data_IF_863983046896
#
_entry.id   IF_863983046896
#
_cell.length_a   1.000
_cell.length_b   1.000
_cell.length_c   1.000
_cell.angle_alpha   90.00
_cell.angle_beta   90.00
_cell.angle_gamma   90.00
#
_symmetry.space_group_name_H-M   'P 1'
#
loop_
_entity.id
_entity.type
_entity.pdbx_description
1 polymer ?
#
# COMPACT_ATOMS: atom_id res chain seq x y z
N UNK A 1 17.64 9.88 24.34
CA UNK A 1 18.23 9.45 23.06
C UNK A 1 17.52 10.37 21.92
N UNK A 2 18.03 11.15 21.45
CA UNK A 2 17.46 12.16 20.11
C UNK A 2 16.70 11.14 19.07
N UNK A 3 15.43 11.23 19.16
CA UNK A 3 14.57 11.00 17.86
C UNK A 3 15.15 11.22 16.69
N UNK A 4 16.26 11.22 15.70
CA UNK A 4 16.58 11.78 14.70
C UNK A 4 15.48 11.98 14.00
N UNK A 5 15.24 13.00 12.87
CA UNK A 5 14.04 13.05 12.07
C UNK A 5 14.24 12.10 11.15
N UNK A 6 15.82 12.37 10.52
CA UNK A 6 16.55 11.81 9.33
C UNK A 6 15.96 10.89 8.75
N UNK A 7 15.70 9.62 9.29
CA UNK A 7 15.10 8.40 8.88
C UNK A 7 13.62 8.51 8.45
N UNK A 8 12.94 9.33 9.76
CA UNK A 8 11.36 9.54 8.88
C UNK A 8 11.22 10.77 7.57
N UNK A 9 12.04 11.26 7.27
CA UNK A 9 12.31 12.19 6.27
C UNK A 9 12.74 11.15 5.29
N UNK A 10 13.30 10.20 5.57
CA UNK A 10 13.99 9.54 4.06
C UNK A 10 13.13 8.37 3.89
N UNK A 11 11.97 8.49 4.32
CA UNK A 11 10.75 7.46 4.72
C UNK A 11 9.78 8.31 3.64
N UNK A 12 9.19 9.78 4.17
CA UNK A 12 8.38 9.86 3.36
C UNK A 12 9.38 10.70 1.84
N UNK A 13 10.65 10.80 1.27
CA UNK A 13 10.84 11.02 0.51
C UNK A 13 10.98 9.24 -0.43
N UNK A 14 10.99 8.88 -0.09
CA UNK A 14 10.76 7.28 -0.72
C UNK A 14 9.40 7.08 -1.02
N UNK A 15 8.43 7.13 -0.12
CA UNK A 15 7.11 7.38 -0.58
C UNK A 15 6.63 8.74 -1.56
N UNK A 16 7.06 9.29 -1.65
CA UNK A 16 6.84 10.71 -3.07
C UNK A 16 7.56 10.02 -4.21
N UNK A 17 8.45 9.25 -3.88
CA UNK A 17 8.96 8.97 -5.54
C UNK A 17 8.16 7.39 -5.56
N UNK A 18 7.65 6.64 -4.52
CA UNK A 18 6.92 5.70 -5.04
C UNK A 18 5.71 6.17 -5.77
N UNK A 19 4.56 6.47 -5.06
CA UNK A 19 4.05 7.40 -5.73
C UNK A 19 3.45 8.17 -7.51
N UNK A 20 4.97 9.17 -7.44
CA UNK A 20 5.08 9.55 -8.61
C UNK A 20 5.07 8.81 -9.78
N UNK A 21 6.47 7.77 -9.40
CA UNK A 21 6.69 6.91 -10.29
C UNK A 21 5.07 5.48 -10.61
N UNK A 22 4.58 5.35 -9.72
CA UNK A 22 3.17 4.86 -10.29
C UNK A 22 2.24 5.41 -10.67
N UNK A 23 1.94 6.49 -10.34
CA UNK A 23 1.29 7.18 -11.18
C UNK A 23 1.60 8.02 -12.69
N UNK A 24 3.00 7.93 -12.75
CA UNK A 24 3.32 8.22 -14.24
C UNK A 24 2.97 6.96 -14.96
N UNK A 25 3.50 5.53 -14.42
CA UNK A 25 3.36 4.94 -14.90
C UNK A 25 1.62 4.22 -15.54
N UNK A 26 0.77 4.55 -14.46
CA UNK A 26 -0.80 4.80 -14.46
C UNK A 26 -1.20 5.69 -15.83
N UNK A 27 -0.81 7.02 -16.20
CA UNK A 27 -0.91 8.25 -17.00
C UNK A 27 -0.32 7.18 -18.35
N UNK A 28 0.87 6.78 -18.45
CA UNK A 28 1.90 6.31 -19.66
C UNK A 28 1.19 4.80 -20.18
N UNK A 29 0.88 4.38 -19.00
CA UNK A 29 -0.35 2.99 -19.64
C UNK A 29 -1.73 3.44 -20.47
N UNK A 30 -2.29 4.39 -19.67
CA UNK A 30 -3.36 4.69 -20.31
C UNK A 30 -3.69 5.51 -21.48
N UNK A 31 -2.68 6.26 -21.40
CA UNK A 31 -2.14 6.98 -22.71
C UNK A 31 -1.84 6.12 -24.11
N UNK A 32 -1.19 4.81 -24.06
CA UNK A 32 -0.92 4.29 -25.04
C UNK A 32 -1.95 3.28 -25.64
N UNK A 33 -3.07 3.00 -24.45
CA UNK A 33 -4.10 2.40 -24.71
C UNK A 33 -5.38 3.36 -25.91
N UNK A 34 -5.37 4.40 -24.91
CA UNK A 34 -5.99 5.85 -25.79
C UNK A 34 -5.37 7.44 -25.48
N UNK A 35 -4.92 7.85 -26.68
CA UNK A 35 -3.89 8.95 -26.66
C UNK A 35 -4.53 10.09 -26.35
N UNK A 36 -5.90 10.18 -26.45
CA UNK A 36 -6.90 11.11 -26.00
C UNK A 36 -7.63 10.71 -24.75
N UNK A 37 -7.16 10.08 -24.18
CA UNK A 37 -7.39 9.54 -22.53
C UNK A 37 -7.80 10.92 -21.72
N UNK A 38 -8.43 11.67 -21.66
CA UNK A 38 -9.01 12.48 -20.41
C UNK A 38 -8.84 12.15 -19.13
N UNK A 39 -7.60 12.78 -18.08
CA UNK A 39 -7.70 12.45 -16.77
C UNK A 39 -8.64 12.94 -16.00
N UNK A 40 -9.75 13.79 -16.11
CA UNK A 40 -10.66 14.53 -15.68
C UNK A 40 -11.22 13.91 -14.59
N UNK A 41 -11.34 14.40 -13.23
CA UNK A 41 -12.02 13.52 -11.68
C UNK A 41 -11.06 12.07 -11.67
N UNK A 42 -9.47 12.22 -12.10
CA UNK A 42 -8.44 11.71 -11.59
C UNK A 42 -8.26 12.09 -10.95
N UNK A 43 -7.30 11.97 -9.39
CA UNK A 43 -6.28 12.25 -8.34
C UNK A 43 -5.64 11.58 -7.85
N UNK A 44 -4.35 11.92 -7.61
CA UNK A 44 -3.29 10.97 -6.88
C UNK A 44 -3.59 11.66 -5.25
N UNK A 45 -3.94 11.37 -4.22
CA UNK A 45 -4.23 11.55 -3.09
C UNK A 45 -2.94 11.27 -2.05
N UNK A 46 -2.25 12.37 -0.91
CA UNK A 46 -1.23 11.60 -0.64
C UNK A 46 -1.46 11.96 1.10
N UNK A 47 -1.23 10.50 2.20
CA UNK A 47 -1.42 10.62 3.38
C UNK A 47 -3.34 10.35 3.67
N UNK A 48 -3.60 9.69 2.87
CA UNK A 48 -5.47 9.42 3.20
C UNK A 48 -5.64 7.96 4.14
N UNK A 49 -6.06 7.52 3.15
CA UNK A 49 -6.04 5.76 3.47
C UNK A 49 -4.83 4.99 4.26
N UNK A 50 -3.72 5.34 3.43
CA UNK A 50 -2.54 4.86 3.41
C UNK A 50 -1.70 5.77 3.30
N UNK A 51 -0.47 5.34 2.39
CA UNK A 51 0.41 6.48 2.41
C UNK A 51 0.16 7.38 0.85
N UNK A 52 -0.45 6.83 -0.17
CA UNK A 52 -1.46 7.42 -1.08
C UNK A 52 -2.07 6.94 -2.12
N UNK A 53 -3.23 7.31 -2.03
CA UNK A 53 -4.35 6.83 -3.12
C UNK A 53 -4.23 6.81 -4.61
N UNK A 54 -5.16 6.25 -5.04
CA UNK A 54 -5.62 6.85 -6.04
C UNK A 54 -7.23 6.17 -6.53
N UNK A 55 -7.59 7.55 -7.32
CA UNK A 55 -8.97 7.99 -6.90
C UNK A 55 -9.15 7.87 -8.47
N UNK A 56 -10.20 7.59 -9.02
CA UNK A 56 -11.00 7.84 -10.72
C UNK A 56 -12.30 8.50 -10.26
N UNK A 57 -12.54 9.09 -11.33
CA UNK A 57 -14.08 9.53 -11.15
C UNK A 57 -15.14 8.75 -10.50
N UNK A 58 -15.19 7.50 -10.38
CA UNK A 58 -16.73 6.85 -9.87
C UNK A 58 -15.83 6.27 -8.60
N UNK A 59 -14.79 6.46 -7.97
CA UNK A 59 -14.45 6.67 -6.63
C UNK A 59 -12.67 6.09 -6.41
N UNK A 60 -12.37 5.03 -5.37
CA UNK A 60 -11.04 4.94 -5.14
C UNK A 60 -10.87 3.78 -6.08
N UNK A 61 -9.75 3.47 -6.59
CA UNK A 61 -9.51 2.78 -7.61
C UNK A 61 -7.81 2.13 -6.34
N UNK A 62 -7.32 2.26 -5.86
CA UNK A 62 -6.53 1.63 -5.15
C UNK A 62 -5.69 2.95 -4.05
N UNK A 63 -5.34 1.62 -3.18
CA UNK A 63 -4.55 2.12 -1.83
C UNK A 63 -3.37 1.71 -2.00
N UNK A 64 -2.40 2.21 -1.58
CA UNK A 64 -0.34 2.09 -1.54
C UNK A 64 -0.20 2.46 0.21
N UNK A 65 0.43 1.08 0.35
CA UNK A 65 1.34 1.18 1.57
C UNK A 65 2.66 1.14 1.31
N UNK A 66 3.87 1.98 1.59
CA UNK A 66 5.07 2.06 1.04
C UNK A 66 5.77 2.22 2.56
N UNK A 67 6.61 0.98 2.32
CA UNK A 67 8.07 1.03 3.67
C UNK A 67 9.40 0.59 3.30
N UNK A 68 10.00 2.03 3.19
CA UNK A 68 11.50 1.80 2.92
C UNK A 68 12.45 1.03 4.31
N UNK A 69 12.06 -0.05 4.52
CA UNK A 69 12.71 -0.74 5.07
C UNK A 69 13.74 -1.43 4.51
N UNK A 70 15.11 -1.41 5.26
CA UNK A 70 15.76 -2.38 4.51
C UNK A 70 15.96 -3.84 5.23
N UNK A 71 14.94 -4.84 5.18
CA UNK A 71 14.73 -5.98 5.67
C UNK A 71 13.59 -6.95 4.85
N UNK A 72 13.81 -7.85 4.74
CA UNK A 72 13.22 -9.00 4.10
C UNK A 72 12.42 -10.04 4.17
N UNK A 73 12.37 -9.96 6.01
CA UNK A 73 11.10 -10.93 6.50
C UNK A 73 9.69 -10.23 6.35
N UNK A 74 8.81 -11.60 5.45
CA UNK A 74 7.30 -10.85 5.62
C UNK A 74 6.63 -10.53 6.31
N UNK A 75 7.35 -11.20 8.13
CA UNK A 75 7.00 -10.82 9.70
C UNK A 75 7.28 -9.26 10.05
N UNK A 76 8.15 -8.23 9.08
CA UNK A 76 8.66 -7.19 9.41
C UNK A 76 7.11 -6.41 9.01
N UNK A 77 6.05 -6.75 7.80
CA UNK A 77 5.50 -6.03 7.44
C UNK A 77 3.69 -6.40 7.73
N UNK A 78 3.72 -7.36 8.82
CA UNK A 78 2.39 -8.00 9.34
C UNK A 78 1.59 -6.91 9.57
N UNK A 79 1.88 -5.52 10.19
CA UNK A 79 0.75 -4.65 10.98
C UNK A 79 1.05 -3.72 9.36
N UNK A 80 1.73 -3.63 8.82
CA UNK A 80 1.43 -3.10 7.63
C UNK A 80 0.50 -2.92 6.42
N UNK A 81 0.33 -4.75 6.44
CA UNK A 81 -0.37 -5.96 5.53
C UNK A 81 -1.79 -5.71 6.73
N UNK A 82 -1.91 -6.24 7.58
CA UNK A 82 -3.02 -6.05 8.61
C UNK A 82 -3.84 -4.39 8.41
N UNK A 83 -3.54 -3.22 8.79
CA UNK A 83 -3.97 -2.06 8.40
C UNK A 83 -4.65 -1.77 6.86
N UNK A 84 -3.99 -2.41 5.88
CA UNK A 84 -4.36 -2.45 4.78
C UNK A 84 -5.44 -3.03 4.43
N UNK A 85 -5.27 -4.12 5.18
CA UNK A 85 -6.71 -5.21 5.20
C UNK A 85 -8.08 -4.68 5.60
N UNK A 86 -7.52 -3.70 7.02
CA UNK A 86 -8.78 -3.00 7.22
C UNK A 86 -9.77 -2.20 6.41
N UNK A 87 -8.80 -1.30 6.10
CA UNK A 87 -9.34 0.02 4.96
C UNK A 87 -9.92 -0.62 3.97
N UNK A 88 -9.82 -1.82 3.72
CA UNK A 88 -10.58 -2.14 2.06
C UNK A 88 -11.15 -3.47 3.05
N UNK A 89 -11.67 -3.52 4.02
CA UNK A 89 -12.48 -4.41 4.46
C UNK A 89 -14.81 -3.61 4.23
N UNK A 90 -14.23 -2.05 3.97
CA UNK A 90 -15.30 -1.36 3.66
C UNK A 90 -16.85 -1.99 2.24
N UNK A 91 -17.50 -1.71 2.24
CA UNK A 91 -18.60 -2.60 1.18
C UNK A 91 -18.32 -1.24 0.27
N UNK A 92 -17.84 -0.39 0.45
CA UNK A 92 -17.36 1.19 -0.65
C UNK A 92 -16.30 1.11 -1.65
N UNK A 93 -15.62 -0.30 -0.73
CA UNK A 93 -14.33 -0.47 -1.22
C UNK A 93 -13.69 -1.95 -1.94
N UNK A 94 -15.02 -2.30 -2.04
CA UNK A 94 -15.17 -3.97 -2.56
C UNK A 94 -14.35 -3.74 -4.20
N UNK A 95 -13.96 -2.76 -4.68
CA UNK A 95 -13.64 -2.84 -6.35
C UNK A 95 -12.23 -2.16 -6.02
N UNK A 96 -11.81 -2.11 -4.71
CA UNK A 96 -10.46 -1.18 -4.89
C UNK A 96 -9.06 -1.84 -4.48
N UNK A 97 -8.12 -1.99 -5.13
CA UNK A 97 -6.64 -2.65 -5.11
C UNK A 97 -6.08 -2.43 -4.14
N UNK A 98 -5.31 -2.79 -3.09
CA UNK A 98 -4.31 -2.37 -2.13
C UNK A 98 -2.94 -3.05 -2.69
N UNK A 99 -1.87 -2.03 -2.36
CA UNK A 99 -0.50 -2.04 -2.75
C UNK A 99 0.23 -2.57 -1.73
N UNK A 100 1.46 -3.44 -1.38
CA UNK A 100 2.59 -3.08 -0.56
C UNK A 100 3.63 -3.08 -1.33
N UNK A 101 4.12 -1.60 -1.26
CA UNK A 101 5.63 -1.35 -1.38
C UNK A 101 6.66 -1.49 -0.73
N UNK A 102 7.60 -2.31 -1.04
CA UNK A 102 8.63 -2.17 -0.15
C UNK A 102 10.19 -2.20 -1.22
N UNK A 103 10.97 -1.45 -0.16
CA UNK A 103 12.19 -1.65 -0.66
C UNK A 103 13.20 -2.63 -1.45
N UNK A 104 13.36 -3.63 -0.35
CA UNK A 104 13.86 -4.84 -0.79
C UNK A 104 12.62 -6.22 -1.06
N UNK A 105 13.10 -6.94 -1.90
CA UNK A 105 11.85 -8.06 -2.18
C UNK A 105 11.22 -8.75 -1.16
N UNK A 106 10.54 -9.23 -0.51
CA UNK A 106 9.88 -9.63 0.51
C UNK A 106 10.71 -10.74 0.03
N UNK A 107 11.36 -12.18 1.45
CA UNK A 107 11.50 -13.45 1.16
C UNK A 107 10.60 -14.22 1.59
N UNK A 108 9.72 -14.06 0.63
CA UNK A 108 8.58 -15.47 0.78
C UNK A 108 9.36 -16.69 -0.05
N UNK A 109 9.11 -17.35 1.09
CA UNK A 109 9.31 -19.16 0.73
C UNK A 109 7.70 -19.79 1.00
N UNK A 110 7.49 -19.96 -0.17
CA UNK A 110 6.03 -19.88 -0.24
C UNK A 110 5.43 -21.49 0.11
N UNK A 111 5.80 -22.16 1.04
CA UNK A 111 5.16 -23.54 1.61
C UNK A 111 3.90 -23.46 2.62
N UNK A 112 3.46 -22.44 2.91
CA UNK A 112 2.23 -21.58 3.52
C UNK A 112 1.78 -20.96 2.63
N UNK A 113 0.30 -21.36 2.10
CA UNK A 113 -0.09 -20.62 1.31
C UNK A 113 -0.32 -19.06 2.18
N UNK A 114 -0.97 -18.10 1.08
CA UNK A 114 -0.99 -16.84 1.51
C UNK A 114 -2.43 -16.52 2.30
N UNK A 115 -2.78 -17.12 2.18
CA UNK A 115 -4.53 -17.17 2.91
C UNK A 115 -4.24 -17.52 4.26
N UNK A 116 -3.41 -19.26 4.77
CA UNK A 116 -3.25 -19.55 5.86
C UNK A 116 -2.04 -18.08 7.02
N UNK A 117 -1.47 -17.80 5.96
CA UNK A 117 -0.57 -16.35 7.00
C UNK A 117 -1.53 -15.40 7.10
N UNK A 118 -2.92 -14.60 6.38
CA UNK A 118 -3.20 -14.00 6.46
C UNK A 118 -4.01 -14.33 7.61
N UNK A 119 -4.77 -15.25 7.31
CA UNK A 119 -5.61 -15.86 8.74
C UNK A 119 -4.77 -15.97 10.04
N UNK A 120 -3.39 -16.11 10.36
CA UNK A 120 -2.48 -16.48 11.01
C UNK A 120 -2.35 -14.92 11.75
N UNK A 121 -2.24 -13.86 10.27
CA UNK A 121 -1.88 -12.41 11.28
C UNK A 121 -4.12 -11.86 11.82
N UNK A 122 -4.38 -11.67 11.33
CA UNK A 122 -5.82 -11.69 12.01
C UNK A 122 -6.38 -12.52 12.74
N UNK A 123 -6.06 -13.66 13.65
CA UNK A 123 -6.19 -14.45 14.87
C UNK A 123 -5.27 -13.68 15.99
N UNK A 124 -4.25 -13.63 15.22
CA UNK A 124 -3.25 -13.18 16.21
C UNK A 124 -3.35 -11.45 17.03
N UNK A 125 -4.13 -10.38 16.00
CA UNK A 125 -4.59 -9.26 16.35
C UNK A 125 -5.64 -9.73 17.70
N UNK A 126 -6.36 -10.48 16.55
CA UNK A 126 -7.77 -10.44 18.22
C UNK A 126 -7.56 -10.61 18.83
N UNK A 127 -6.65 -11.90 19.65
CA UNK A 127 -6.40 -12.39 20.40
C UNK A 127 -5.68 -11.49 21.03
N UNK A 128 -4.97 -10.55 20.75
CA UNK A 128 -4.07 -9.47 21.44
C UNK A 128 -5.22 -8.09 21.99
N UNK A 129 -6.72 -8.45 21.40
CA UNK A 129 -7.55 -7.27 22.01
C UNK A 129 -8.47 -7.78 23.10
N UNK A 130 -8.32 -9.10 23.77
CA UNK A 130 -9.26 -9.53 24.33
C UNK A 130 -8.51 -10.39 25.59
N UNK A 131 -7.77 -9.47 25.74
CA UNK A 131 -7.05 -9.60 27.24
C UNK A 131 -6.99 -8.12 27.53
#
# INVERSE_FOLDING_TARGET
>A
MSHDASATWSGFNYQGKVALYHTLTLITKQLQENGNFDFLGFELILENHEDFDIKGPDGFQSFHQVKAINQTAFSTYENALFAMLLQLDSPNHSSVIGYLHTWKPLNWNGDDSFDEKLRGILSKVINNHIE
#
